data_IF_103087455377
#
_entry.id   IF_103087455377
#
_cell.length_a   1.000
_cell.length_b   1.000
_cell.length_c   1.000
_cell.angle_alpha   90.00
_cell.angle_beta   90.00
_cell.angle_gamma   90.00
#
_symmetry.space_group_name_H-M   'P 1'
#
loop_
_entity.id
_entity.type
_entity.pdbx_description
1 polymer ?
#
# COMPACT_ATOMS: atom_id res chain seq x y z
N UNK A 1 -6.39 28.21 -6.50
CA UNK A 1 -7.51 26.91 -6.11
C UNK A 1 -7.54 25.99 -6.70
N UNK A 2 -6.87 24.76 -5.54
CA UNK A 2 -6.51 23.82 -6.32
C UNK A 2 -7.27 22.57 -6.83
N UNK A 3 -7.23 22.44 -7.78
CA UNK A 3 -8.08 20.76 -8.07
C UNK A 3 -7.57 19.61 -7.04
N UNK A 4 -8.93 18.81 -6.68
CA UNK A 4 -9.06 17.57 -6.35
C UNK A 4 -9.67 16.34 -6.66
N UNK A 5 -9.30 15.45 -6.51
CA UNK A 5 -10.19 14.10 -6.65
C UNK A 5 -10.70 12.78 -5.92
N UNK A 6 -11.49 12.36 -5.80
CA UNK A 6 -12.00 11.62 -5.18
C UNK A 6 -11.60 10.51 -4.82
N UNK A 7 -10.96 10.02 -3.84
CA UNK A 7 -9.82 8.74 -3.78
C UNK A 7 -9.89 7.95 -2.46
N UNK A 8 -10.23 6.73 -2.83
CA UNK A 8 -11.10 5.73 -1.60
C UNK A 8 -9.88 4.32 -1.73
N UNK A 9 -9.62 4.29 -0.87
CA UNK A 9 -8.57 3.36 0.07
C UNK A 9 -9.41 2.47 0.17
N UNK A 10 -9.54 1.12 -0.09
CA UNK A 10 -10.11 -0.02 0.31
C UNK A 10 -9.51 -1.38 1.20
N UNK A 11 -10.09 -1.83 2.05
CA UNK A 11 -8.93 -3.25 2.71
C UNK A 11 -10.29 -3.91 2.58
N UNK A 12 -10.59 -5.43 3.09
CA UNK A 12 -11.67 -6.24 3.06
C UNK A 12 -11.93 -6.24 4.12
N UNK A 13 -11.30 -5.42 5.48
CA UNK A 13 -12.50 -5.07 6.46
C UNK A 13 -13.13 -3.48 6.73
N UNK A 14 -12.30 -2.68 5.94
CA UNK A 14 -12.95 -1.28 6.17
C UNK A 14 -12.38 -0.31 4.84
N UNK A 15 -13.43 0.82 4.70
CA UNK A 15 -12.91 1.65 3.68
C UNK A 15 -12.01 2.40 4.92
N UNK A 16 -10.85 2.50 4.36
CA UNK A 16 -9.64 3.28 4.84
C UNK A 16 -9.19 4.75 4.93
N UNK A 17 -9.63 4.92 3.70
CA UNK A 17 -9.71 6.59 2.94
C UNK A 17 -11.04 6.72 2.15
N UNK A 18 -11.96 8.01 2.59
CA UNK A 18 -12.71 7.93 1.10
C UNK A 18 -12.65 9.78 1.60
N UNK A 19 -11.62 10.32 0.76
CA UNK A 19 -11.84 11.88 0.70
C UNK A 19 -11.37 12.39 -0.20
N UNK A 20 -11.49 13.93 -0.91
CA UNK A 20 -10.99 14.37 -2.20
C UNK A 20 -9.61 14.96 -1.29
N UNK A 21 -8.36 14.73 -2.34
CA UNK A 21 -6.85 14.67 -2.39
C UNK A 21 -6.64 15.49 -3.30
N UNK A 22 -5.86 16.40 -3.08
CA UNK A 22 -4.85 16.73 -4.28
C UNK A 22 -4.25 15.73 -4.96
N UNK A 23 -3.33 15.33 -4.30
CA UNK A 23 -2.53 13.52 -4.82
C UNK A 23 -2.08 12.77 -3.98
N UNK A 24 -1.75 11.22 -5.15
CA UNK A 24 -1.64 10.30 -4.04
C UNK A 24 -0.23 9.55 -5.15
N UNK A 25 0.53 9.11 -4.20
CA UNK A 25 1.58 8.22 -4.83
C UNK A 25 1.31 6.54 -4.60
N UNK A 26 1.44 5.90 -5.49
CA UNK A 26 1.10 4.60 -5.27
C UNK A 26 2.08 3.76 -6.37
N UNK A 27 2.56 2.93 -5.10
CA UNK A 27 3.81 1.59 -5.68
C UNK A 27 3.37 0.71 -6.50
N UNK A 28 3.58 1.10 -7.86
CA UNK A 28 2.65 0.37 -8.95
C UNK A 28 4.07 -1.23 -9.40
N UNK A 29 3.39 -2.08 -9.60
CA UNK A 29 4.36 -3.22 -9.76
C UNK A 29 5.53 -2.82 -11.17
N UNK A 30 5.03 -1.93 -11.88
CA UNK A 30 5.80 -1.34 -12.99
C UNK A 30 6.61 -0.28 -12.82
N UNK A 31 6.62 0.27 -11.81
CA UNK A 31 7.29 1.56 -11.05
C UNK A 31 5.99 2.75 -10.22
N UNK A 32 6.77 3.19 -9.00
CA UNK A 32 5.98 4.15 -8.86
C UNK A 32 5.28 5.15 -9.29
N UNK A 33 4.01 5.87 -9.14
CA UNK A 33 3.57 6.49 -9.92
C UNK A 33 2.65 7.65 -9.30
N UNK A 34 2.38 8.57 -9.45
CA UNK A 34 1.41 9.72 -9.26
C UNK A 34 0.20 9.78 -9.76
N UNK A 35 -1.35 9.85 -8.93
CA UNK A 35 -2.45 10.66 -9.86
C UNK A 35 -2.25 11.93 -9.09
N UNK A 36 -2.98 12.40 -10.04
CA UNK A 36 -3.15 14.52 -9.70
C UNK A 36 -5.06 14.19 -10.79
N UNK A 37 -6.15 15.61 -9.89
CA UNK A 37 -6.80 15.53 -10.66
C UNK A 37 -6.93 15.48 -12.33
N UNK A 38 -8.35 15.10 -12.97
CA UNK A 38 -8.13 14.82 -14.80
C UNK A 38 -7.07 13.66 -15.05
N UNK A 39 -6.48 13.12 -14.38
CA UNK A 39 -5.42 12.11 -15.07
C UNK A 39 -6.45 10.84 -16.10
N UNK A 40 -5.57 10.35 -16.39
CA UNK A 40 -5.74 9.74 -17.49
C UNK A 40 -6.09 8.00 -17.24
N UNK A 41 -7.26 7.51 -17.70
CA UNK A 41 -7.29 6.12 -17.21
C UNK A 41 -6.21 5.31 -16.96
N UNK A 42 -5.65 4.83 -15.94
CA UNK A 42 -4.82 3.41 -15.67
C UNK A 42 -5.43 2.75 -14.85
N UNK A 43 -5.09 1.03 -14.90
CA UNK A 43 -5.27 0.29 -14.20
C UNK A 43 -3.79 -0.23 -13.66
N UNK A 44 -3.70 -0.64 -12.65
CA UNK A 44 -2.25 -0.90 -12.34
C UNK A 44 -2.10 -2.00 -11.28
N UNK A 45 -1.40 -2.99 -10.85
CA UNK A 45 -1.81 -3.70 -9.97
C UNK A 45 -0.54 -2.98 -8.82
N UNK A 46 -1.04 -3.13 -7.81
CA UNK A 46 0.15 -2.94 -6.72
C UNK A 46 1.37 -3.60 -5.94
N UNK A 47 2.58 -3.14 -6.11
CA UNK A 47 3.41 -4.28 -5.20
C UNK A 47 3.40 -3.61 -3.88
N UNK A 48 4.05 -4.55 -2.68
CA UNK A 48 3.87 -4.24 -1.09
C UNK A 48 4.72 -3.10 -1.09
N UNK A 49 4.64 -2.03 -0.48
CA UNK A 49 5.28 -0.66 -0.50
C UNK A 49 3.98 0.83 0.31
N UNK A 50 4.36 1.83 0.22
CA UNK A 50 3.97 2.86 0.65
C UNK A 50 2.58 3.66 -0.47
N UNK A 51 1.60 4.00 -0.05
CA UNK A 51 0.75 4.43 -0.47
C UNK A 51 0.62 6.00 0.42
N UNK A 52 1.28 6.66 -0.39
CA UNK A 52 1.47 8.24 -0.19
C UNK A 52 0.65 9.59 -0.33
N UNK A 53 -0.72 9.65 0.49
CA UNK A 53 -1.97 10.80 0.19
C UNK A 53 -1.27 12.13 0.37
N UNK A 54 -1.01 12.99 -0.11
CA UNK A 54 -1.20 14.56 -0.01
C UNK A 54 -2.12 14.45 0.24
N UNK A 55 -2.57 15.36 1.88
CA UNK A 55 -4.36 15.57 2.18
C UNK A 55 -4.31 17.44 1.96
N UNK A 56 -5.75 18.03 2.08
CA UNK A 56 -5.74 19.36 1.32
C UNK A 56 -4.59 20.31 1.95
N UNK A 57 -4.74 19.98 3.66
CA UNK A 57 -3.82 20.86 3.67
C UNK A 57 -1.96 20.74 4.02
N UNK A 58 -1.46 20.18 2.74
CA UNK A 58 0.06 19.97 2.79
C UNK A 58 0.13 18.46 3.71
N UNK A 59 -0.70 18.18 4.43
CA UNK A 59 0.34 17.15 5.22
C UNK A 59 -0.08 15.59 4.64
N UNK A 60 0.95 14.81 5.03
CA UNK A 60 0.89 13.20 4.29
C UNK A 60 0.08 12.31 5.24
N UNK A 61 -0.58 11.51 4.68
CA UNK A 61 -0.99 10.52 5.35
C UNK A 61 -0.03 9.32 4.50
N UNK A 62 0.57 8.28 5.08
CA UNK A 62 1.20 7.08 4.29
C UNK A 62 0.41 5.94 4.67
N UNK A 63 0.61 5.26 4.13
CA UNK A 63 -0.67 3.66 4.11
C UNK A 63 0.59 2.73 3.57
N UNK A 64 1.00 1.79 4.62
CA UNK A 64 1.54 0.36 3.56
C UNK A 64 0.87 -0.25 3.02
N UNK A 65 0.72 -0.92 1.70
CA UNK A 65 0.11 -1.45 1.21
C UNK A 65 0.71 -2.61 1.20
N UNK A 66 -0.28 -4.53 0.88
CA UNK A 66 -0.21 -5.32 0.45
C UNK A 66 -0.30 -5.41 -1.13
N UNK A 67 0.28 -6.66 -1.93
CA UNK A 67 -0.31 -6.84 -2.90
C UNK A 67 -1.97 -6.04 -3.11
N UNK A 68 -2.34 -5.63 -4.20
CA UNK A 68 -3.49 -5.08 -4.86
C UNK A 68 -3.41 -4.82 -5.68
N UNK A 69 -4.59 -3.62 -6.43
CA UNK A 69 -4.46 -3.11 -7.42
C UNK A 69 -5.07 -1.56 -7.31
N UNK A 70 -5.01 -0.63 -8.40
CA UNK A 70 -5.15 0.65 -8.35
C UNK A 70 -6.17 1.15 -10.22
N UNK A 71 -7.41 1.58 -9.74
CA UNK A 71 -8.31 1.78 -10.64
C UNK A 71 -8.43 3.90 -10.91
N UNK A 72 -7.30 4.11 -11.49
CA UNK A 72 -7.62 5.32 -11.98
C UNK A 72 -8.45 5.39 -13.05
N UNK A 73 -9.22 7.36 -12.60
CA UNK A 73 -9.93 7.37 -13.68
C UNK A 73 -9.81 8.78 -13.63
N UNK A 74 -10.31 9.44 -14.77
CA UNK A 74 -10.63 10.80 -14.45
C UNK A 74 -11.30 11.80 -13.59
N UNK A 75 -11.80 11.18 -12.98
CA UNK A 75 -13.00 11.22 -11.67
C UNK A 75 -12.66 11.05 -10.36
N UNK A 76 -11.47 10.20 -10.32
CA UNK A 76 -11.06 9.30 -8.82
C UNK A 76 -9.91 8.56 -9.48
N UNK A 77 -9.77 7.39 -8.10
CA UNK A 77 -8.61 6.69 -7.89
C UNK A 77 -8.88 5.98 -6.54
N UNK A 78 -9.41 4.43 -6.96
CA UNK A 78 -9.55 3.55 -5.84
C UNK A 78 -8.54 2.56 -5.84
N UNK A 79 -8.07 2.21 -4.59
CA UNK A 79 -7.27 1.16 -4.52
C UNK A 79 -7.45 0.40 -3.54
N UNK A 80 -7.30 -1.19 -4.07
CA UNK A 80 -7.95 -2.18 -3.26
C UNK A 80 -7.02 -2.86 -2.69
N UNK A 81 -6.68 -3.05 -1.33
CA UNK A 81 -5.41 -4.06 -1.27
C UNK A 81 -6.05 -5.69 -0.57
N UNK A 82 -5.33 -6.21 -0.16
CA UNK A 82 -5.46 -7.57 0.89
C UNK A 82 -5.26 -6.85 2.06
N UNK A 83 -3.99 -5.91 2.71
CA UNK A 83 -3.89 -5.50 3.50
C UNK A 83 -3.49 -4.05 3.43
N UNK A 84 -4.11 -3.22 4.23
CA UNK A 84 -3.67 -1.84 4.45
C UNK A 84 -3.46 -1.60 6.25
N UNK A 85 -2.39 -1.13 6.11
CA UNK A 85 -1.59 -0.36 7.47
C UNK A 85 -1.48 1.14 7.90
N UNK A 86 -1.60 1.55 8.28
CA UNK A 86 -1.32 3.21 8.52
C UNK A 86 0.07 3.23 9.63
N UNK A 87 0.80 3.86 8.70
CA UNK A 87 1.95 3.68 8.72
C UNK A 87 2.70 4.67 10.47
N UNK A 88 1.43 5.59 10.26
CA UNK A 88 1.92 6.06 12.07
C UNK A 88 1.17 4.97 13.10
N UNK A 89 0.55 4.31 13.03
CA UNK A 89 0.02 3.16 13.86
C UNK A 89 0.55 1.98 13.84
N UNK A 90 2.27 2.42 13.58
CA UNK A 90 3.17 0.51 13.40
C UNK A 90 4.49 1.03 13.68
N UNK A 91 5.17 0.49 14.59
CA UNK A 91 6.28 0.86 14.96
C UNK A 91 7.83 -0.03 14.43
N UNK A 92 8.58 0.28 14.05
CA UNK A 92 9.83 -0.13 13.53
C UNK A 92 9.44 -1.46 14.20
N UNK A 93 9.81 -1.76 15.71
CA UNK A 93 9.90 -3.05 16.44
C UNK A 93 8.62 -3.83 15.71
N UNK A 94 7.54 -3.55 15.86
CA UNK A 94 6.30 -4.26 15.19
C UNK A 94 6.80 -4.87 13.28
N UNK A 95 7.62 -3.93 12.78
CA UNK A 95 7.83 -4.26 11.44
C UNK A 95 8.48 -5.30 11.88
N UNK A 96 9.65 -5.33 12.43
CA UNK A 96 10.84 -6.36 12.59
C UNK A 96 10.40 -7.48 12.81
N UNK A 97 9.03 -7.26 14.23
CA UNK A 97 8.47 -8.42 14.79
C UNK A 97 7.97 -9.71 13.48
N UNK A 98 7.41 -8.86 12.47
CA UNK A 98 6.36 -9.04 11.45
C UNK A 98 7.62 -10.18 10.48
N UNK A 99 8.63 -9.54 10.30
CA UNK A 99 9.40 -9.69 9.30
C UNK A 99 10.11 -11.31 9.75
N UNK A 100 10.82 -11.24 11.29
CA UNK A 100 11.17 -12.43 12.04
C UNK A 100 9.78 -13.72 11.93
N UNK A 101 8.58 -13.13 11.93
CA UNK A 101 7.79 -14.10 11.94
C UNK A 101 7.56 -14.82 10.48
N UNK A 102 7.37 -13.90 9.45
CA UNK A 102 7.37 -14.66 8.18
C UNK A 102 8.61 -15.07 7.41
N UNK A 103 10.17 -15.01 8.50
CA UNK A 103 11.64 -15.75 8.10
C UNK A 103 11.20 -17.17 8.53
N UNK A 104 11.01 -17.37 9.93
CA UNK A 104 10.45 -18.63 10.22
C UNK A 104 9.36 -19.21 9.61
N UNK A 105 8.10 -18.50 8.93
CA UNK A 105 7.16 -19.32 8.02
C UNK A 105 7.74 -20.16 6.94
N UNK A 106 9.17 -19.06 6.18
CA UNK A 106 9.43 -19.96 5.12
C UNK A 106 10.51 -20.82 5.54
N UNK A 107 11.25 -20.61 6.49
CA UNK A 107 12.36 -22.15 7.04
C UNK A 107 11.39 -23.00 7.28
N UNK A 108 10.31 -23.01 7.74
CA UNK A 108 9.13 -24.44 8.85
C UNK A 108 8.26 -24.46 7.00
N UNK A 109 8.50 -24.13 5.93
CA UNK A 109 7.90 -24.77 5.09
C UNK A 109 8.39 -26.25 4.73
N UNK A 110 6.91 -26.50 4.12
CA UNK A 110 6.81 -28.19 4.09
C UNK A 110 7.08 -28.89 2.59
N UNK A 111 6.38 -27.71 1.75
CA UNK A 111 6.13 -28.11 0.74
C UNK A 111 6.06 -26.85 -0.09
N UNK A 112 6.09 -26.88 -1.86
CA UNK A 112 5.83 -25.66 -2.53
C UNK A 112 5.19 -24.67 -2.50
N UNK A 113 3.51 -24.87 -2.24
CA UNK A 113 2.62 -24.13 -1.53
C UNK A 113 2.91 -23.29 -0.35
N UNK A 114 3.13 -24.05 0.80
CA UNK A 114 3.58 -22.85 1.89
C UNK A 114 4.65 -22.38 1.81
N UNK A 115 5.90 -22.76 0.58
CA UNK A 115 7.19 -22.13 0.15
C UNK A 115 6.58 -20.62 -0.16
N UNK A 116 6.18 -20.45 -0.92
CA UNK A 116 5.80 -19.95 -2.04
C UNK A 116 5.11 -18.68 -1.28
N UNK A 117 4.04 -19.69 -0.25
CA UNK A 117 3.08 -18.44 0.64
C UNK A 117 4.03 -17.73 1.33
N UNK A 118 4.74 -18.23 2.24
CA UNK A 118 6.26 -17.64 3.02
C UNK A 118 6.91 -16.81 2.51
N UNK A 119 7.67 -16.56 1.32
CA UNK A 119 8.21 -15.89 -0.08
C UNK A 119 7.45 -14.44 0.15
N UNK A 120 6.40 -14.62 -0.30
CA UNK A 120 5.23 -13.34 -0.49
C UNK A 120 5.28 -12.69 1.10
N UNK A 121 5.06 -13.50 2.09
CA UNK A 121 4.46 -12.87 3.19
C UNK A 121 6.23 -12.72 4.03
N UNK A 122 7.78 -12.83 3.78
CA UNK A 122 9.05 -12.38 3.85
C UNK A 122 9.02 -11.08 2.77
N UNK A 123 8.57 -10.91 1.72
CA UNK A 123 8.81 -9.88 0.57
C UNK A 123 7.68 -8.42 0.99
N UNK A 124 6.56 -8.72 1.49
CA UNK A 124 5.84 -7.90 2.03
C UNK A 124 6.04 -7.46 3.52
N UNK A 125 6.68 -7.95 4.08
CA UNK A 125 7.20 -7.61 5.96
C UNK A 125 8.35 -6.82 5.22
N UNK A 126 9.48 -7.48 4.60
CA UNK A 126 10.78 -6.35 4.57
C UNK A 126 10.55 -5.00 3.58
N UNK A 127 8.96 -5.57 2.92
CA UNK A 127 8.66 -3.65 2.48
C UNK A 127 8.35 -2.83 3.56
N UNK A 128 7.39 -3.83 4.69
CA UNK A 128 6.74 -2.99 5.90
C UNK A 128 7.81 -2.26 6.82
N UNK A 129 9.40 -3.16 6.99
CA UNK A 129 10.12 -2.66 7.52
C UNK A 129 10.68 -1.46 7.11
N UNK A 130 11.31 -1.36 5.41
CA UNK A 130 11.78 -0.35 4.88
C UNK A 130 10.87 0.97 5.02
N UNK A 131 9.93 0.45 4.98
CA UNK A 131 8.47 1.83 5.35
C UNK A 131 8.39 2.50 6.65
N UNK A 132 8.54 1.55 7.53
CA UNK A 132 8.37 1.85 8.77
C UNK A 132 9.55 2.59 9.66
N UNK A 133 10.71 2.30 8.81
CA UNK A 133 12.38 2.86 9.05
C UNK A 133 12.80 4.16 8.70
N UNK A 134 11.70 4.85 7.91
CA UNK A 134 11.49 6.39 7.23
C UNK A 134 10.90 7.16 7.71
#
# INVERSE_FOLDING_TARGET
MSAAFHLKIISPASVVVDAHVPTVQIPGVEGDFGVLPGHSNVFSMVRPGVIDVTMPDGSHRRFFAATGYADVTPEGCTVISDHIQDLADISSSEAQEALAAARAALANAENPAERAAAEKLVQSAEALVQAASN
#
